data_IF_755887497974
#
_entry.id   IF_755887497974
#
_cell.length_a   1.000
_cell.length_b   1.000
_cell.length_c   1.000
_cell.angle_alpha   90.00
_cell.angle_beta   90.00
_cell.angle_gamma   90.00
#
_symmetry.space_group_name_H-M   'P 1'
#
loop_
_entity.id
_entity.type
_entity.pdbx_description
1 polymer ?
#
# COMPACT_ATOMS: atom_id res chain seq x y z
N UNK A 1 -10.53 -11.86 23.43
CA UNK A 1 -9.61 -12.14 22.35
C UNK A 1 -8.34 -11.56 22.86
N UNK A 2 -6.98 -11.76 21.80
CA UNK A 2 -5.64 -11.17 22.23
C UNK A 2 -6.03 -9.93 21.53
N UNK A 3 -5.36 -9.07 21.69
CA UNK A 3 -4.90 -7.61 20.73
C UNK A 3 -3.67 -6.81 21.20
N UNK A 4 -3.34 -5.93 19.95
CA UNK A 4 -2.48 -5.12 20.07
C UNK A 4 -2.99 -3.78 20.51
N UNK A 5 -3.28 -3.25 21.69
CA UNK A 5 -4.30 -2.19 21.69
C UNK A 5 -3.23 -0.82 21.90
N UNK A 6 -3.35 0.30 20.89
CA UNK A 6 -3.05 1.06 21.56
C UNK A 6 -3.83 2.42 22.57
N UNK A 7 -3.10 2.39 23.83
CA UNK A 7 -3.44 3.04 24.62
C UNK A 7 -3.11 4.84 24.65
N UNK A 8 -2.25 5.00 24.23
CA UNK A 8 -1.47 6.77 24.18
C UNK A 8 -0.03 6.35 22.81
N UNK A 9 0.34 7.80 23.25
CA UNK A 9 1.63 7.27 22.13
C UNK A 9 2.82 6.82 22.83
N UNK A 10 3.20 5.20 22.32
CA UNK A 10 4.22 5.23 22.40
C UNK A 10 4.24 3.99 23.36
N UNK A 11 2.50 3.59 23.48
CA UNK A 11 1.77 2.79 24.20
C UNK A 11 1.24 2.06 23.66
N UNK A 12 1.71 1.17 22.73
CA UNK A 12 1.26 -0.15 22.26
C UNK A 12 0.96 -1.34 23.19
N UNK A 13 0.21 -2.11 23.68
CA UNK A 13 0.46 -3.42 24.26
C UNK A 13 -0.44 -4.53 24.24
N UNK A 14 0.60 -5.50 23.90
CA UNK A 14 -0.47 -6.97 23.74
C UNK A 14 -1.41 -7.22 24.63
N UNK A 15 -2.80 -7.26 25.31
CA UNK A 15 -3.98 -7.30 26.29
C UNK A 15 -4.56 -8.10 25.98
N UNK A 16 -5.89 -8.20 26.76
CA UNK A 16 -7.29 -8.95 26.96
C UNK A 16 -7.99 -7.75 26.57
N UNK A 17 -8.58 -8.03 24.96
CA UNK A 17 -9.76 -7.05 24.48
C UNK A 17 -10.98 -7.74 24.52
N UNK A 18 -11.78 -6.55 24.45
CA UNK A 18 -13.48 -7.95 24.00
C UNK A 18 -13.31 -8.20 22.70
N UNK A 19 -14.12 -8.83 22.68
CA UNK A 19 -14.17 -10.22 21.25
C UNK A 19 -15.36 -9.11 20.17
N UNK A 20 -14.86 -8.84 19.23
CA UNK A 20 -16.01 -7.93 18.26
C UNK A 20 -17.48 -8.94 18.26
N UNK A 21 -18.60 -8.67 18.12
CA UNK A 21 -19.46 -9.04 18.34
C UNK A 21 -19.94 -8.60 16.29
N UNK A 22 -20.13 -10.51 16.02
CA UNK A 22 -20.91 -9.97 14.66
C UNK A 22 -22.12 -8.99 14.61
N UNK A 23 -22.63 -8.13 13.55
CA UNK A 23 -23.60 -7.50 13.31
C UNK A 23 -24.39 -7.41 11.59
N UNK A 24 -26.00 -8.01 11.47
CA UNK A 24 -25.91 -7.83 10.18
C UNK A 24 -25.35 -7.13 8.98
N UNK A 25 -24.96 -7.98 7.88
CA UNK A 25 -24.10 -7.50 7.04
C UNK A 25 -22.57 -7.36 6.89
N UNK A 26 -22.44 -8.05 8.41
CA UNK A 26 -20.75 -7.91 8.48
C UNK A 26 -20.33 -9.39 9.05
N UNK A 27 -19.12 -9.66 8.69
CA UNK A 27 -18.26 -11.11 9.17
C UNK A 27 -17.34 -10.80 9.87
N UNK A 28 -16.78 -11.91 11.02
CA UNK A 28 -15.55 -11.86 11.98
C UNK A 28 -14.58 -13.00 11.22
N UNK A 29 -13.71 -12.02 11.09
CA UNK A 29 -12.07 -12.78 10.50
C UNK A 29 -11.28 -13.14 11.67
N UNK A 30 -11.01 -14.37 11.64
CA UNK A 30 -9.78 -14.62 12.41
C UNK A 30 -8.49 -14.29 11.68
N UNK A 31 -8.22 -13.42 12.27
CA UNK A 31 -6.73 -12.59 11.45
C UNK A 31 -5.67 -13.82 11.48
N UNK A 32 -4.54 -14.11 10.31
CA UNK A 32 -3.94 -15.07 10.55
C UNK A 32 -2.57 -14.47 10.14
N UNK A 33 -2.41 -13.39 9.12
CA UNK A 33 -1.58 -12.34 9.31
C UNK A 33 -1.81 -11.08 8.84
N UNK A 34 -1.16 -10.04 9.35
CA UNK A 34 -1.10 -8.37 9.64
C UNK A 34 -0.02 -8.05 8.98
N UNK A 35 0.00 -6.75 8.09
CA UNK A 35 1.45 -5.89 7.88
C UNK A 35 1.12 -4.97 8.84
N UNK A 36 2.12 -3.75 9.24
CA UNK A 36 2.11 -2.78 9.80
C UNK A 36 2.51 -2.15 8.43
N UNK A 37 1.51 -0.78 8.47
CA UNK A 37 1.93 0.02 7.28
C UNK A 37 2.70 1.09 7.84
N UNK A 38 3.11 1.60 6.74
CA UNK A 38 3.87 3.15 6.81
C UNK A 38 2.94 4.07 8.00
N UNK A 39 1.70 3.94 7.47
CA UNK A 39 0.77 5.55 8.02
C UNK A 39 0.74 4.87 9.35
N UNK A 40 0.85 3.62 10.17
CA UNK A 40 0.36 3.15 11.43
C UNK A 40 1.80 4.18 12.45
N UNK A 41 2.67 4.07 11.69
CA UNK A 41 4.19 4.47 12.48
C UNK A 41 3.78 5.86 13.17
N UNK A 42 3.42 7.00 12.43
CA UNK A 42 3.22 8.10 13.16
C UNK A 42 2.09 7.68 14.33
N UNK A 43 1.21 7.30 14.28
CA UNK A 43 0.19 7.11 14.95
C UNK A 43 0.55 6.66 15.87
N UNK A 44 1.46 5.33 16.47
CA UNK A 44 1.97 5.28 17.31
C UNK A 44 3.24 5.91 18.21
N UNK A 45 3.64 6.34 17.30
CA UNK A 45 5.44 7.18 17.43
C UNK A 45 5.34 8.86 17.71
N UNK A 46 4.59 9.22 17.31
CA UNK A 46 4.68 10.55 16.95
C UNK A 46 3.33 11.58 16.88
N UNK A 47 2.01 11.42 16.24
CA UNK A 47 1.05 12.47 16.41
C UNK A 47 -0.42 11.70 16.69
N UNK A 48 -0.31 9.88 17.05
CA UNK A 48 -1.31 9.57 17.93
C UNK A 48 -2.88 9.23 16.80
N UNK A 49 -3.49 8.23 17.03
CA UNK A 49 -4.66 7.66 16.67
C UNK A 49 -5.63 8.75 16.77
N UNK A 50 -7.01 8.36 16.06
CA UNK A 50 -8.25 9.50 16.05
C UNK A 50 -8.67 9.51 17.10
N UNK A 51 -8.61 8.30 17.92
CA UNK A 51 -8.92 8.11 19.42
C UNK A 51 -8.74 6.89 20.06
N UNK A 52 -8.52 6.68 21.40
CA UNK A 52 -7.88 6.04 22.28
C UNK A 52 -8.51 5.30 23.31
N UNK A 53 -9.06 3.73 23.46
CA UNK A 53 -8.05 2.96 22.97
C UNK A 53 -8.18 2.33 21.97
N UNK A 54 -7.23 2.15 20.78
CA UNK A 54 -7.42 1.49 19.21
C UNK A 54 -6.82 0.80 19.16
N UNK A 55 -7.37 -0.85 18.36
CA UNK A 55 -6.56 -1.40 17.70
C UNK A 55 -6.60 -1.56 15.76
N UNK A 56 -4.97 -1.04 16.12
CA UNK A 56 -4.80 -0.76 15.04
C UNK A 56 -4.62 -2.00 13.56
N UNK A 57 -4.14 -1.86 12.04
CA UNK A 57 -3.78 -2.60 11.04
C UNK A 57 -5.19 -2.47 10.57
N UNK A 58 -4.51 -2.72 9.45
CA UNK A 58 -5.17 -2.79 8.17
C UNK A 58 -5.16 -3.65 6.89
N UNK A 59 -3.34 -3.59 6.67
CA UNK A 59 -3.07 -5.04 5.89
C UNK A 59 -3.44 -6.38 6.25
N UNK A 60 -4.40 -7.19 5.81
CA UNK A 60 -4.38 -7.97 6.42
C UNK A 60 -5.14 -9.54 5.72
N UNK A 61 -4.85 -10.49 6.19
CA UNK A 61 -5.46 -11.53 5.45
C UNK A 61 -5.90 -12.70 6.86
N UNK A 62 -7.01 -13.98 6.58
CA UNK A 62 -7.68 -15.02 7.52
C UNK A 62 -9.01 -15.45 7.21
N UNK A 63 -9.52 -16.35 8.03
CA UNK A 63 -10.38 -17.23 8.06
C UNK A 63 -11.45 -16.49 8.54
N UNK A 64 -12.90 -16.58 7.36
CA UNK A 64 -14.25 -15.85 8.05
C UNK A 64 -14.43 -17.21 9.24
N UNK A 65 -15.15 -16.49 10.08
CA UNK A 65 -15.23 -17.24 11.42
C UNK A 65 -16.60 -17.42 12.23
N UNK A 66 -17.15 -16.38 11.19
CA UNK A 66 -18.88 -16.22 11.65
C UNK A 66 -19.31 -15.44 10.79
N UNK A 67 -20.53 -15.53 10.28
CA UNK A 67 -21.56 -14.94 9.22
C UNK A 67 -22.39 -14.02 9.81
N UNK A 68 -22.42 -12.86 9.51
CA UNK A 68 -24.02 -11.59 10.12
C UNK A 68 -25.01 -12.34 9.08
N UNK A 69 -26.02 -11.47 9.49
CA UNK A 69 -27.71 -12.27 8.78
C UNK A 69 -27.56 -10.92 7.78
N UNK A 70 -28.09 -11.79 6.64
CA UNK A 70 -28.08 -10.65 5.40
C UNK A 70 -27.12 -11.01 4.46
N UNK A 71 -25.46 -11.61 4.65
CA UNK A 71 -24.74 -12.02 4.19
C UNK A 71 -24.47 -13.61 3.51
N UNK A 72 -24.65 -13.26 2.14
CA UNK A 72 -24.58 -14.67 1.02
C UNK A 72 -23.80 -14.81 0.49
N UNK A 73 -22.98 -14.16 0.10
CA UNK A 73 -21.55 -14.20 -0.47
C UNK A 73 -20.35 -15.07 -0.07
N UNK A 74 -20.14 -15.03 1.21
CA UNK A 74 -19.22 -15.24 2.17
C UNK A 74 -20.01 -16.52 3.06
N UNK A 75 -18.59 -17.43 3.48
CA UNK A 75 -19.16 -18.58 4.11
C UNK A 75 -18.11 -18.59 5.50
N UNK A 76 -18.21 -19.61 6.25
CA UNK A 76 -17.51 -20.02 7.63
C UNK A 76 -16.62 -20.80 6.78
N UNK A 77 -14.90 -20.24 7.00
CA UNK A 77 -13.97 -21.05 6.57
C UNK A 77 -13.76 -20.70 5.49
N UNK A 78 -14.04 -19.47 4.28
CA UNK A 78 -13.35 -18.33 3.08
C UNK A 78 -12.61 -17.86 3.84
N UNK A 79 -11.56 -17.91 3.43
CA UNK A 79 -9.88 -16.78 2.86
C UNK A 79 -10.40 -15.57 2.51
N UNK A 80 -10.15 -14.89 3.14
CA UNK A 80 -10.17 -13.17 2.71
C UNK A 80 -9.22 -12.27 3.69
N UNK A 81 -8.97 -11.17 2.28
CA UNK A 81 -8.28 -9.98 2.35
C UNK A 81 -9.06 -8.88 3.01
N UNK A 82 -9.13 -7.90 3.75
CA UNK A 82 -10.01 -6.97 4.38
C UNK A 82 -9.52 -5.74 3.60
N UNK A 83 -10.77 -5.69 2.47
CA UNK A 83 -10.28 -3.86 2.34
C UNK A 83 -10.94 -3.02 3.18
N UNK A 84 -9.63 -1.90 3.56
CA UNK A 84 -9.91 -0.66 4.45
C UNK A 84 -11.09 -0.24 4.80
N UNK A 85 -11.28 0.77 3.52
CA UNK A 85 -12.10 1.75 3.77
C UNK A 85 -13.68 1.58 4.08
N UNK A 86 -13.91 2.34 5.23
CA UNK A 86 -16.16 2.07 4.58
C UNK A 86 -16.41 3.26 4.55
N UNK A 87 -16.60 2.83 2.65
CA UNK A 87 -17.44 4.57 2.27
C UNK A 87 -18.89 4.34 3.07
N UNK A 88 -19.56 5.85 3.08
CA UNK A 88 -20.90 5.88 4.04
C UNK A 88 -21.83 5.32 2.17
N UNK A 89 -21.71 5.35 1.41
CA UNK A 89 -22.06 4.55 0.15
C UNK A 89 -23.48 5.74 -0.20
N UNK A 90 -23.61 6.99 0.41
CA UNK A 90 -24.85 7.89 0.37
C UNK A 90 -24.17 9.23 -0.56
N UNK A 91 -22.84 9.77 -0.01
CA UNK A 91 -22.50 10.87 -0.49
C UNK A 91 -22.52 11.12 -2.10
N UNK A 92 -22.13 12.06 -2.48
CA UNK A 92 -22.31 12.26 -4.52
C UNK A 92 -21.26 11.63 -4.48
N UNK A 93 -19.61 11.85 -3.83
CA UNK A 93 -18.01 10.88 -4.72
C UNK A 93 -18.67 9.55 -4.53
N UNK A 94 -19.18 9.21 -3.66
CA UNK A 94 -19.75 7.69 -3.70
C UNK A 94 -20.40 7.17 -4.58
N UNK A 95 -21.76 8.02 -4.67
CA UNK A 95 -22.56 7.72 -5.58
C UNK A 95 -22.15 8.09 -7.59
N UNK A 96 -20.82 8.84 -7.37
CA UNK A 96 -20.04 8.34 -8.31
C UNK A 96 -18.67 7.47 -8.44
N UNK A 97 -18.79 6.54 -7.55
CA UNK A 97 -17.65 5.55 -7.26
C UNK A 97 -16.83 6.07 -6.73
N UNK A 98 -16.05 7.19 -6.90
CA UNK A 98 -15.14 7.89 -6.19
C UNK A 98 -15.20 7.73 -4.76
N UNK A 99 -15.53 6.39 -4.10
CA UNK A 99 -15.10 5.80 -2.62
C UNK A 99 -13.95 6.39 -1.86
N UNK A 100 -12.64 6.33 -2.35
CA UNK A 100 -11.62 7.05 -1.64
C UNK A 100 -12.21 8.83 -1.36
N UNK A 101 -12.79 9.29 -2.12
CA UNK A 101 -13.00 10.78 -1.44
C UNK A 101 -14.36 11.11 -0.54
N UNK A 102 -14.78 9.59 -0.20
CA UNK A 102 -15.79 9.91 0.85
C UNK A 102 -15.82 10.43 1.61
N UNK A 103 -16.41 11.58 2.14
CA UNK A 103 -16.19 12.55 2.98
C UNK A 103 -16.39 12.30 4.78
N UNK A 104 -17.08 11.02 4.46
CA UNK A 104 -17.71 10.58 5.71
C UNK A 104 -17.21 8.72 5.98
N UNK A 105 -16.45 8.94 5.67
CA UNK A 105 -15.50 7.38 5.72
C UNK A 105 -15.29 7.49 7.15
N UNK A 106 -15.25 5.80 7.43
CA UNK A 106 -14.65 5.14 8.70
C UNK A 106 -13.16 4.18 7.52
N UNK A 107 -12.58 3.54 8.88
CA UNK A 107 -11.54 3.12 8.07
C UNK A 107 -10.51 1.96 9.13
N UNK A 108 -10.95 0.85 8.67
CA UNK A 108 -10.64 -0.76 9.59
C UNK A 108 -9.30 0.07 9.92
N UNK A 109 -8.41 0.07 11.49
CA UNK A 109 -7.59 0.30 11.65
C UNK A 109 -7.11 1.36 12.35
N UNK A 110 -8.05 2.79 11.94
CA UNK A 110 -7.72 3.81 12.62
C UNK A 110 -9.02 4.86 12.92
N UNK A 111 -9.93 4.67 11.97
CA UNK A 111 -11.17 5.42 12.65
C UNK A 111 -12.39 4.03 13.13
N UNK A 112 -11.74 2.60 13.18
CA UNK A 112 -12.53 1.66 13.76
C UNK A 112 -11.10 0.83 14.02
N UNK A 113 -12.13 0.07 15.07
CA UNK A 113 -11.18 -1.10 15.52
C UNK A 113 -10.63 -1.90 14.20
N UNK A 114 -9.25 -2.73 14.19
CA UNK A 114 -8.30 -3.05 13.10
C UNK A 114 -8.16 -4.63 13.63
N UNK A 115 -6.79 -4.84 12.89
CA UNK A 115 -6.51 -6.20 12.50
C UNK A 115 -5.11 -6.76 13.81
N UNK A 116 -5.16 -5.74 14.34
CA UNK A 116 -3.91 -6.04 15.55
C UNK A 116 -4.43 -7.08 16.60
N UNK A 117 -5.40 -7.78 15.92
CA UNK A 117 -6.16 -8.63 17.25
C UNK A 117 -6.19 -9.91 16.32
N UNK A 118 -6.70 -11.34 17.00
CA UNK A 118 -6.95 -12.01 17.21
C UNK A 118 -8.06 -12.13 16.19
N UNK A 119 -9.15 -11.34 16.41
CA UNK A 119 -10.62 -11.47 15.10
C UNK A 119 -10.88 -10.05 14.91
N UNK A 120 -11.15 -9.45 13.51
CA UNK A 120 -11.50 -8.46 13.23
C UNK A 120 -13.01 -8.58 12.94
N UNK A 121 -14.15 -7.97 13.14
CA UNK A 121 -15.46 -7.97 12.31
C UNK A 121 -15.58 -6.53 11.41
N UNK A 122 -15.57 -7.13 10.26
CA UNK A 122 -16.03 -6.00 8.91
C UNK A 122 -17.35 -5.98 7.98
N UNK A 123 -17.02 -5.11 7.29
CA UNK A 123 -18.52 -5.13 6.47
C UNK A 123 -17.97 -6.45 5.45
N UNK A 124 -19.31 -7.19 5.17
CA UNK A 124 -19.19 -8.40 4.41
C UNK A 124 -18.76 -7.81 2.98
N UNK A 125 -18.85 -6.57 2.67
CA UNK A 125 -18.53 -5.73 1.18
C UNK A 125 -17.17 -5.74 1.07
N UNK A 126 -16.29 -5.54 2.41
CA UNK A 126 -14.66 -5.10 2.48
C UNK A 126 -14.28 -6.34 2.34
N UNK A 127 -14.11 -7.88 2.74
CA UNK A 127 -14.16 -8.93 2.68
C UNK A 127 -13.76 -9.67 1.36
N UNK A 128 -12.95 -9.11 0.66
CA UNK A 128 -12.06 -9.93 -0.59
C UNK A 128 -11.86 -11.45 -0.78
N UNK A 129 -12.50 -12.80 -0.97
CA UNK A 129 -12.28 -13.88 -0.97
C UNK A 129 -11.00 -13.78 -2.31
N UNK A 130 -10.47 -15.09 -1.97
CA UNK A 130 -9.28 -15.24 -2.32
C UNK A 130 -8.84 -17.05 -2.23
N UNK A 131 -8.14 -17.16 -3.64
CA UNK A 131 -8.01 -18.65 -3.34
C UNK A 131 -7.12 -19.21 -2.37
N UNK A 132 -7.52 -20.52 -1.25
CA UNK A 132 -6.90 -20.69 -0.37
C UNK A 132 -5.42 -21.59 -0.93
N UNK A 133 -4.85 -21.09 -1.85
CA UNK A 133 -3.18 -21.51 -2.31
C UNK A 133 -2.74 -20.43 -1.84
N UNK A 134 -3.31 -19.24 -2.18
CA UNK A 134 -2.45 -18.01 -1.35
C UNK A 134 -2.02 -18.18 -0.09
N UNK A 135 -0.83 -18.02 0.24
CA UNK A 135 -0.19 -17.91 1.55
C UNK A 135 -0.91 -16.36 2.20
N UNK A 136 -1.74 -16.64 3.71
CA UNK A 136 -1.83 -16.07 4.22
C UNK A 136 -0.66 -14.45 4.39
N UNK A 137 0.22 -14.72 4.48
CA UNK A 137 1.17 -13.23 4.79
C UNK A 137 1.34 -12.50 3.57
N UNK A 138 0.96 -13.54 2.35
CA UNK A 138 1.25 -12.72 0.63
C UNK A 138 -0.52 -12.25 0.56
N UNK A 139 -1.54 -12.63 1.23
CA UNK A 139 -2.66 -11.96 0.97
C UNK A 139 -2.71 -10.83 1.57
N UNK A 140 -2.25 -10.82 2.69
CA UNK A 140 -2.05 -9.91 3.62
C UNK A 140 -1.27 -8.76 2.94
N UNK A 141 -0.45 -8.70 1.94
CA UNK A 141 -0.54 -7.64 0.87
C UNK A 141 -0.89 -7.39 0.08
N UNK A 142 -2.45 -7.82 -0.38
CA UNK A 142 -3.25 -7.09 -1.11
C UNK A 142 -3.35 -5.58 -0.87
N UNK A 143 -3.65 -5.43 0.31
CA UNK A 143 -3.86 -3.73 0.66
C UNK A 143 -2.70 -2.78 -0.13
N UNK A 144 -1.72 -2.89 0.22
CA UNK A 144 -0.60 -2.66 -0.16
C UNK A 144 -0.45 -2.91 -1.92
N UNK A 145 -0.57 -3.54 -2.57
CA UNK A 145 -0.33 -3.97 -3.75
C UNK A 145 -1.98 -3.72 -4.85
N UNK A 146 -2.68 -2.99 -3.61
CA UNK A 146 -4.02 -2.75 -4.55
C UNK A 146 -3.74 -0.68 -4.18
N UNK A 147 -3.33 -0.69 -3.48
CA UNK A 147 -2.46 1.04 -3.68
C UNK A 147 -1.41 1.62 -4.44
N UNK A 148 -0.78 0.41 -5.09
CA UNK A 148 0.09 0.50 -6.31
C UNK A 148 -0.38 0.49 -7.73
N UNK A 149 -1.50 -0.68 -7.85
CA UNK A 149 -2.55 -0.60 -9.26
C UNK A 149 -2.66 0.66 -9.43
N UNK A 150 -3.43 1.21 -8.07
CA UNK A 150 -4.68 2.21 -8.55
C UNK A 150 -3.82 3.65 -8.53
N UNK A 151 -2.43 4.07 -8.50
CA UNK A 151 -1.61 4.51 -8.66
C UNK A 151 -1.08 4.58 -10.44
N UNK A 152 -1.28 3.14 -10.96
CA UNK A 152 -1.47 2.89 -12.57
C UNK A 152 -2.57 3.58 -13.05
N UNK A 153 -3.33 3.38 -12.58
CA UNK A 153 -5.02 3.37 -13.21
C UNK A 153 -5.30 4.54 -12.93
N UNK A 154 -4.84 5.16 -12.25
CA UNK A 154 -5.13 7.14 -11.58
C UNK A 154 -4.33 8.45 -12.49
N UNK A 155 -3.16 7.11 -13.32
CA UNK A 155 -2.31 7.92 -14.24
C UNK A 155 -2.34 7.79 -15.60
N UNK A 156 -3.66 6.70 -15.48
CA UNK A 156 -4.33 6.67 -17.12
C UNK A 156 -2.72 5.47 -17.93
N UNK A 157 -2.39 4.74 -16.98
CA UNK A 157 -1.19 3.97 -17.60
C UNK A 157 -1.66 2.65 -18.62
N UNK A 158 -1.08 2.60 -19.96
CA UNK A 158 -1.69 2.25 -20.61
C UNK A 158 -0.31 0.52 -21.44
N UNK A 159 0.75 0.75 -20.76
CA UNK A 159 1.72 0.19 -20.93
C UNK A 159 2.60 0.22 -22.49
N UNK A 160 2.94 0.11 -22.98
CA UNK A 160 4.27 -0.14 -24.16
C UNK A 160 5.42 1.24 -23.84
N UNK A 161 5.49 1.65 -22.93
CA UNK A 161 5.90 2.93 -22.55
C UNK A 161 7.24 2.33 -21.21
N UNK A 162 8.15 3.73 -21.51
CA UNK A 162 9.01 3.62 -19.99
C UNK A 162 8.50 3.99 -19.11
N UNK A 163 9.06 3.55 -18.06
CA UNK A 163 8.67 3.74 -16.77
C UNK A 163 10.15 3.90 -15.45
N UNK A 164 9.84 4.81 -14.67
CA UNK A 164 10.60 5.36 -13.49
C UNK A 164 9.96 5.29 -12.36
N UNK A 165 10.12 4.40 -11.58
CA UNK A 165 9.92 4.44 -9.72
C UNK A 165 10.97 4.66 -9.22
N UNK A 166 10.21 5.54 -8.71
CA UNK A 166 10.90 6.58 -7.24
C UNK A 166 10.48 5.82 -5.96
N UNK A 167 11.79 5.38 -5.49
CA UNK A 167 11.55 4.53 -3.69
C UNK A 167 11.23 2.84 -3.77
N UNK A 168 11.54 1.97 -3.33
CA UNK A 168 12.06 0.76 -3.92
C UNK A 168 11.32 0.05 -2.36
N UNK A 169 10.23 1.10 -2.13
CA UNK A 169 9.50 0.03 -0.49
C UNK A 169 8.64 -0.92 -1.05
N UNK A 170 7.49 -1.29 -0.24
CA UNK A 170 6.81 -2.17 -0.45
C UNK A 170 5.97 -1.50 -1.87
N UNK A 171 5.42 -0.74 -1.56
CA UNK A 171 4.38 0.42 -2.81
C UNK A 171 5.82 0.18 -3.75
N UNK A 172 6.52 0.69 -3.49
CA UNK A 172 7.68 1.18 -5.13
C UNK A 172 7.37 -0.99 -5.89
N UNK A 173 7.74 -1.67 -5.19
CA UNK A 173 7.82 -3.11 -5.65
C UNK A 173 6.71 -3.40 -6.45
N UNK A 174 5.62 -2.87 -5.95
CA UNK A 174 4.04 -3.60 -6.80
C UNK A 174 3.92 -2.57 -7.58
N UNK A 175 4.07 -1.39 -7.64
CA UNK A 175 4.27 -0.57 -8.91
C UNK A 175 5.01 -1.09 -9.68
N UNK A 176 6.00 -0.89 -9.81
CA UNK A 176 7.05 -2.28 -10.69
C UNK A 176 6.41 -3.26 -11.48
N UNK A 177 5.65 -4.13 -10.56
CA UNK A 177 5.35 -5.54 -11.19
C UNK A 177 3.94 -5.30 -11.82
N UNK A 178 3.34 -4.11 -11.04
CA UNK A 178 2.04 -3.90 -11.64
C UNK A 178 2.49 -3.01 -13.36
N UNK A 179 3.45 -2.30 -13.49
CA UNK A 179 3.67 -1.85 -14.42
C UNK A 179 4.44 -2.84 -15.45
N UNK A 180 5.09 -3.77 -14.80
CA UNK A 180 5.05 -4.84 -15.61
C UNK A 180 4.43 -6.33 -16.28
N UNK A 181 3.31 -6.12 -15.66
CA UNK A 181 1.84 -6.78 -15.92
C UNK A 181 1.16 -6.25 -16.71
N UNK A 182 1.48 -4.89 -16.81
CA UNK A 182 0.45 -4.44 -17.86
C UNK A 182 1.72 -4.33 -18.99
N UNK A 183 2.70 -4.43 -19.37
CA UNK A 183 3.21 -4.44 -20.53
C UNK A 183 4.76 -3.17 -20.48
N UNK A 184 5.24 -2.76 -19.24
CA UNK A 184 5.84 -1.97 -19.58
C UNK A 184 7.25 -2.02 -20.40
N UNK A 185 7.55 -1.12 -21.49
CA UNK A 185 8.63 -1.27 -22.73
C UNK A 185 9.48 -1.27 -21.66
N UNK A 186 10.24 -0.67 -20.58
CA UNK A 186 11.26 -0.41 -19.69
C UNK A 186 10.79 0.04 -18.81
N UNK A 187 11.49 -0.68 -17.15
CA UNK A 187 11.13 -0.25 -16.13
C UNK A 187 12.89 -0.10 -15.16
N UNK A 188 13.12 1.29 -14.54
CA UNK A 188 13.97 1.71 -14.10
C UNK A 188 13.72 2.05 -12.41
N UNK A 189 14.05 1.55 -11.69
CA UNK A 189 13.98 1.79 -10.45
C UNK A 189 14.71 2.66 -9.63
N UNK A 190 14.90 3.71 -8.87
CA UNK A 190 15.62 4.14 -8.16
C UNK A 190 15.12 4.23 -7.06
N UNK A 191 16.33 4.25 -6.40
CA UNK A 191 16.29 3.98 -4.34
C UNK A 191 17.89 4.13 -3.54
N UNK A 192 17.82 5.02 -2.97
CA UNK A 192 18.96 5.00 -1.95
C UNK A 192 19.47 3.56 -1.03
N UNK A 193 18.99 2.40 -1.37
CA UNK A 193 19.01 1.24 -0.70
C UNK A 193 19.28 -0.15 -1.34
N UNK A 194 20.77 -0.25 -1.33
CA UNK A 194 20.88 -1.57 -2.28
C UNK A 194 20.39 -2.71 -1.74
N UNK A 195 20.18 -2.98 -1.13
CA UNK A 195 18.55 -4.22 -0.80
C UNK A 195 17.25 -4.18 -1.29
N UNK A 196 17.15 -3.05 -1.27
CA UNK A 196 16.04 -2.94 -1.96
C UNK A 196 16.18 -2.65 -3.64
N UNK A 197 16.90 -1.83 -4.30
CA UNK A 197 17.37 -2.20 -5.28
C UNK A 197 17.47 -3.85 -5.89
N UNK A 198 18.27 -4.74 -5.14
CA UNK A 198 18.55 -6.00 -5.50
C UNK A 198 17.02 -6.59 -5.41
N UNK A 199 15.50 -6.35 -4.50
CA UNK A 199 14.67 -6.67 -4.55
C UNK A 199 13.81 -5.90 -5.47
N UNK A 200 14.01 -4.89 -6.51
CA UNK A 200 13.43 -4.30 -7.40
C UNK A 200 13.92 -4.86 -8.75
N UNK A 201 15.03 -5.25 -8.95
CA UNK A 201 16.03 -6.35 -9.59
C UNK A 201 15.20 -7.46 -10.14
N UNK A 202 15.39 -8.50 -8.86
CA UNK A 202 14.26 -9.57 -9.09
C UNK A 202 12.92 -9.59 -9.34
N UNK A 203 12.51 -8.75 -8.91
CA UNK A 203 11.14 -8.55 -8.85
C UNK A 203 10.67 -8.13 -10.47
N UNK A 204 11.69 -7.98 -11.12
CA UNK A 204 11.56 -7.42 -12.83
C UNK A 204 11.69 -5.49 -13.27
N UNK A 205 12.78 -5.09 -12.60
CA UNK A 205 13.14 -3.62 -13.19
C UNK A 205 14.09 -4.15 -13.96
N UNK A 206 14.13 -3.74 -15.08
CA UNK A 206 15.00 -3.92 -15.91
C UNK A 206 16.42 -3.22 -15.91
N UNK A 207 16.59 -1.87 -15.06
CA UNK A 207 17.77 -1.34 -14.26
C UNK A 207 17.08 -0.62 -12.79
N UNK A 208 18.45 -0.08 -12.12
CA UNK A 208 18.17 0.20 -11.13
C UNK A 208 19.32 1.01 -10.57
N UNK A 209 19.14 2.31 -9.83
CA UNK A 209 19.70 3.21 -9.92
C UNK A 209 20.06 3.66 -8.48
N UNK A 210 21.13 3.71 -7.74
CA UNK A 210 21.19 4.37 -6.59
C UNK A 210 21.94 5.79 -6.40
N UNK A 211 20.58 6.45 -6.00
CA UNK A 211 20.61 7.87 -6.25
C UNK A 211 21.77 8.57 -4.83
N UNK A 212 22.47 8.24 -4.20
CA UNK A 212 23.05 8.37 -3.47
C UNK A 212 24.72 8.22 -3.89
N UNK A 213 24.93 7.04 -5.20
CA UNK A 213 26.03 6.52 -5.62
C UNK A 213 26.83 7.10 -6.74
N UNK A 214 25.45 7.40 -7.55
CA UNK A 214 25.68 7.93 -9.33
C UNK A 214 24.64 9.20 -9.33
N UNK A 215 24.94 9.68 -10.20
CA UNK A 215 24.05 11.08 -10.99
C UNK A 215 23.40 10.27 -11.70
N UNK A 216 21.90 10.17 -10.99
CA UNK A 216 21.17 9.69 -11.25
C UNK A 216 20.29 9.88 -13.03
N UNK A 217 20.53 11.80 -13.05
CA UNK A 217 20.39 12.40 -14.13
C UNK A 217 21.34 11.79 -15.07
N UNK A 218 22.59 11.62 -15.02
CA UNK A 218 23.62 11.30 -16.17
C UNK A 218 23.18 9.42 -16.67
N UNK A 219 22.78 9.11 -15.40
CA UNK A 219 22.00 7.67 -16.33
C UNK A 219 20.83 7.63 -16.81
N UNK A 220 19.79 8.02 -16.19
CA UNK A 220 18.95 8.34 -16.54
C UNK A 220 18.88 8.95 -18.65
N UNK A 221 19.30 9.80 -18.50
CA UNK A 221 19.67 10.06 -19.95
C UNK A 221 20.59 9.12 -20.61
N UNK A 222 21.19 8.32 -20.17
CA UNK A 222 21.88 7.24 -21.03
C UNK A 222 20.85 6.43 -21.50
N UNK A 223 20.10 6.03 -20.59
CA UNK A 223 18.91 5.24 -20.49
C UNK A 223 17.88 5.52 -21.35
N UNK A 224 17.78 6.88 -21.99
CA UNK A 224 16.05 7.28 -22.40
C UNK A 224 16.97 8.15 -23.32
N UNK A 225 17.83 8.19 -23.89
CA UNK A 225 18.51 8.89 -25.22
C UNK A 225 18.29 10.19 -24.64
N UNK A 226 18.27 10.49 -23.31
CA UNK A 226 17.68 12.17 -22.86
C UNK A 226 16.16 13.04 -23.50
N UNK A 227 15.62 11.37 -23.26
CA UNK A 227 13.98 11.56 -23.26
C UNK A 227 13.29 12.13 -22.32
N UNK A 228 13.90 11.15 -20.94
CA UNK A 228 13.04 11.26 -19.85
C UNK A 228 12.10 9.87 -19.88
N UNK A 229 11.29 9.88 -19.08
CA UNK A 229 10.42 8.82 -18.80
C UNK A 229 8.91 9.14 -19.05
N UNK A 230 8.41 8.36 -19.75
CA UNK A 230 6.98 7.99 -20.35
C UNK A 230 6.02 8.39 -19.18
N UNK A 231 6.29 7.34 -18.48
CA UNK A 231 5.76 7.60 -17.17
C UNK A 231 6.67 7.62 -15.37
N UNK A 232 6.12 8.21 -14.74
CA UNK A 232 6.97 8.89 -13.36
C UNK A 232 6.13 8.01 -11.97
N UNK A 233 6.44 6.99 -11.31
CA UNK A 233 5.85 6.75 -10.12
C UNK A 233 6.21 7.32 -8.95
N UNK A 234 6.07 7.80 -8.18
CA UNK A 234 6.64 8.57 -6.94
C UNK A 234 5.96 7.97 -5.48
N UNK A 235 6.64 6.90 -4.96
CA UNK A 235 6.26 5.62 -4.25
C UNK A 235 6.73 6.42 -2.82
N UNK A 236 7.55 6.65 -2.36
CA UNK A 236 8.94 7.11 -1.53
C UNK A 236 7.81 8.51 -0.74
N UNK A 237 6.97 8.86 -0.79
CA UNK A 237 6.85 10.25 -0.03
C UNK A 237 7.80 11.35 0.66
N UNK A 238 8.71 11.36 -0.10
CA UNK A 238 10.05 12.04 0.02
C UNK A 238 9.99 13.56 -0.79
N UNK A 239 10.25 14.47 -0.30
CA UNK A 239 10.57 15.86 -0.90
C UNK A 239 11.71 15.56 -2.21
N UNK A 240 12.74 15.21 -2.18
CA UNK A 240 13.58 14.61 -2.82
C UNK A 240 13.29 14.02 -4.25
N UNK A 241 12.38 13.30 -3.79
CA UNK A 241 11.87 11.95 -5.50
C UNK A 241 11.16 12.68 -5.88
N UNK A 242 10.15 13.42 -4.69
CA UNK A 242 8.76 14.15 -5.72
C UNK A 242 9.91 15.27 -6.51
N UNK A 243 10.44 15.68 -6.01
CA UNK A 243 11.64 16.66 -7.30
C UNK A 243 12.18 16.10 -8.45
N UNK A 244 12.84 14.85 -8.29
CA UNK A 244 13.42 14.31 -8.89
C UNK A 244 12.36 13.39 -10.06
N UNK A 245 10.70 13.73 -9.85
CA UNK A 245 9.81 13.07 -10.72
C UNK A 245 9.78 14.15 -12.03
N UNK A 246 10.07 15.68 -11.35
CA UNK A 246 9.80 16.33 -12.55
C UNK A 246 10.89 16.19 -13.41
N UNK A 247 12.13 15.96 -13.00
CA UNK A 247 13.37 15.98 -13.72
C UNK A 247 13.50 15.16 -14.81
N UNK A 248 12.62 13.89 -14.10
CA UNK A 248 13.03 12.65 -14.84
C UNK A 248 11.50 12.46 -16.02
N UNK A 249 10.42 13.23 -15.75
CA UNK A 249 9.54 13.08 -16.94
C UNK A 249 9.84 13.61 -18.55
N UNK A 250 9.59 12.67 -19.12
CA UNK A 250 9.30 13.21 -20.71
C UNK A 250 8.41 13.85 -20.92
N UNK A 251 8.58 14.71 -22.19
CA UNK A 251 7.33 15.47 -22.74
C UNK A 251 6.05 14.53 -22.55
N UNK A 252 4.83 15.21 -22.62
CA UNK A 252 3.79 14.64 -22.57
C UNK A 252 3.70 13.46 -21.37
N UNK A 253 4.22 13.09 -20.33
CA UNK A 253 4.57 11.99 -19.46
C UNK A 253 3.26 12.47 -18.43
N UNK A 254 3.13 11.04 -17.50
CA UNK A 254 1.87 10.90 -16.73
C UNK A 254 3.38 10.91 -15.26
N UNK A 255 3.27 11.61 -14.53
CA UNK A 255 3.58 11.97 -12.75
C UNK A 255 2.66 11.12 -12.10
N UNK A 256 2.92 10.36 -11.43
CA UNK A 256 1.56 9.89 -10.15
C UNK A 256 2.64 9.93 -8.91
N UNK A 257 2.16 11.13 -8.06
CA UNK A 257 2.34 10.74 -6.81
C UNK A 257 1.43 10.18 -6.02
N UNK A 258 2.03 8.57 -5.75
CA UNK A 258 1.68 7.39 -4.77
C UNK A 258 1.80 7.75 -3.13
N UNK A 259 3.47 8.18 -2.94
CA UNK A 259 3.92 8.89 -1.86
C UNK A 259 3.43 10.30 -1.39
N UNK A 260 3.27 9.93 0.01
CA UNK A 260 2.48 11.13 0.78
C UNK A 260 3.82 11.82 1.64
N UNK A 261 3.68 13.24 1.49
CA UNK A 261 5.05 14.01 2.05
C UNK A 261 4.74 14.16 3.53
N UNK A 262 5.98 14.01 4.47
CA UNK A 262 5.57 14.15 5.55
C UNK A 262 6.29 15.45 6.50
N UNK A 263 6.80 16.29 5.05
CA UNK A 263 7.22 17.68 5.58
C UNK A 263 6.87 18.72 4.34
N UNK A 264 7.47 19.84 4.87
CA UNK A 264 7.08 20.78 3.23
C UNK A 264 8.20 20.54 2.03
N UNK A 265 6.90 20.51 0.76
CA UNK A 265 7.46 20.04 -0.40
C UNK A 265 7.69 22.10 -0.66
N UNK A 266 8.95 21.78 -1.64
CA UNK A 266 9.34 23.29 -2.15
C UNK A 266 10.28 22.69 -3.58
N UNK A 267 9.65 23.28 -4.46
CA UNK A 267 10.03 23.39 -6.21
C UNK A 267 10.62 24.90 -6.25
N UNK A 268 11.97 24.70 -6.73
CA UNK A 268 12.29 26.08 -7.63
C UNK A 268 11.46 26.43 -8.98
N UNK A 269 11.34 27.71 -9.16
CA UNK A 269 10.31 28.00 -9.91
C UNK A 269 11.13 27.33 -11.36
N UNK A 270 11.91 26.91 -11.52
CA UNK A 270 13.16 26.20 -12.80
C UNK A 270 12.62 25.12 -13.21
N UNK A 271 12.47 24.07 -11.76
CA UNK A 271 11.76 22.70 -12.12
C UNK A 271 10.38 22.48 -12.20
N UNK A 272 9.45 23.72 -11.38
CA UNK A 272 8.14 23.59 -11.34
C UNK A 272 7.68 24.28 -13.17
N UNK A 273 8.59 24.77 -13.57
CA UNK A 273 8.15 25.33 -15.02
C UNK A 273 8.48 23.75 -15.67
N UNK A 274 9.38 23.02 -15.75
CA UNK A 274 9.16 21.89 -16.40
C UNK A 274 8.19 21.11 -16.32
N UNK A 275 6.87 21.10 -16.23
CA UNK A 275 5.45 21.01 -15.92
C UNK A 275 4.78 21.88 -17.02
N UNK A 276 5.25 22.83 -16.87
CA UNK A 276 4.64 23.25 -18.22
C UNK A 276 5.31 23.61 -19.24
N UNK A 277 6.66 23.24 -19.57
CA UNK A 277 7.73 23.01 -20.73
C UNK A 277 7.39 21.90 -21.22
N UNK A 278 7.32 20.92 -20.40
CA UNK A 278 6.98 19.39 -20.69
C UNK A 278 5.54 19.32 -20.90
N UNK A 279 4.88 20.06 -20.68
CA UNK A 279 3.46 19.44 -20.67
C UNK A 279 3.28 18.39 -20.16
N UNK A 280 3.76 17.78 -19.24
CA UNK A 280 3.61 16.46 -18.42
C UNK A 280 2.24 16.58 -17.21
N UNK A 281 1.21 15.11 -17.36
CA UNK A 281 -0.28 15.77 -16.30
C UNK A 281 0.64 15.06 -15.33
N UNK A 282 0.55 15.89 -14.44
CA UNK A 282 0.49 15.57 -12.77
C UNK A 282 -0.82 15.30 -11.86
N UNK A 283 -0.75 14.04 -11.71
CA UNK A 283 -1.84 13.22 -10.75
C UNK A 283 -1.40 12.92 -9.37
N UNK A 284 -2.24 12.50 -8.48
CA UNK A 284 -2.30 12.16 -7.08
C UNK A 284 -3.17 10.86 -6.94
N UNK A 285 -2.66 9.90 -6.24
CA UNK A 285 -3.07 8.90 -6.59
C UNK A 285 -3.90 8.78 -4.28
N UNK A 286 -4.65 8.02 -3.98
CA UNK A 286 -5.34 8.41 -3.19
C UNK A 286 -5.90 6.99 -2.47
N UNK A 287 -5.68 6.19 -1.95
CA UNK A 287 -5.89 4.43 -1.35
C UNK A 287 -5.97 3.71 -2.79
N UNK A 288 -7.18 2.74 -2.65
CA UNK A 288 -7.29 1.93 -4.15
C UNK A 288 -8.96 1.21 -4.00
N UNK A 289 -9.74 1.87 -4.86
CA UNK A 289 -10.81 2.18 -4.72
C UNK A 289 -11.25 2.88 -5.88
N UNK A 290 -12.05 1.17 -6.35
CA UNK A 290 -13.37 1.97 -7.48
C UNK A 290 -14.53 1.28 -7.83
N UNK A 291 -15.37 1.58 -8.77
CA UNK A 291 -16.59 1.20 -8.84
C UNK A 291 -16.80 -0.24 -9.71
N UNK A 292 -17.17 -1.30 -9.16
CA UNK A 292 -17.90 -1.60 -7.94
C UNK A 292 -17.15 -1.87 -6.81
N UNK A 293 -17.70 -1.35 -5.90
CA UNK A 293 -17.01 -1.44 -4.43
C UNK A 293 -16.42 -2.98 -4.19
N UNK A 294 -15.21 -3.51 -3.93
CA UNK A 294 -13.76 -2.34 -3.51
C UNK A 294 -13.03 -2.19 -4.63
N UNK A 295 -13.66 -2.32 -6.05
CA UNK A 295 -12.75 -1.99 -7.02
C UNK A 295 -12.28 -3.38 -7.47
N UNK A 296 -12.18 -3.19 -9.26
CA UNK A 296 -11.20 -4.13 -9.79
C UNK A 296 -9.85 -4.06 -9.37
N UNK A 297 -9.09 -3.12 -8.38
CA UNK A 297 -7.89 -3.53 -7.75
C UNK A 297 -7.62 -4.87 -7.08
N UNK A 298 -8.91 -5.16 -6.82
CA UNK A 298 -8.39 -5.99 -5.77
C UNK A 298 -8.90 -7.54 -5.90
N UNK A 299 -9.71 -7.55 -7.41
CA UNK A 299 -9.96 -8.76 -8.24
C UNK A 299 -8.60 -9.15 -8.88
N UNK A 300 -8.09 -7.94 -9.67
CA UNK A 300 -6.91 -7.96 -10.59
C UNK A 300 -5.74 -8.48 -9.34
N UNK A 301 -5.44 -8.04 -8.18
CA UNK A 301 -4.23 -8.59 -7.27
C UNK A 301 -4.85 -9.92 -6.17
N UNK A 302 -5.90 -10.51 -6.25
CA UNK A 302 -6.04 -11.47 -6.24
C UNK A 302 -6.10 -12.65 -7.51
N UNK A 303 -6.23 -12.66 -8.53
CA UNK A 303 -6.15 -13.14 -9.72
C UNK A 303 -4.53 -13.32 -9.98
N UNK A 304 -3.78 -12.21 -9.78
CA UNK A 304 -2.30 -12.11 -10.21
C UNK A 304 -1.27 -12.69 -9.52
N UNK A 305 -1.63 -12.93 -7.97
CA UNK A 305 -1.32 -13.42 -6.89
C UNK A 305 -1.52 -15.15 -7.25
N UNK A 306 -3.15 -15.42 -7.62
CA UNK A 306 -3.31 -16.63 -7.79
C UNK A 306 -2.66 -17.22 -9.09
N UNK A 307 -2.92 -16.35 -10.10
CA UNK A 307 -1.46 -17.08 -11.29
C UNK A 307 -0.12 -16.79 -10.98
N UNK A 308 0.30 -16.15 -10.23
CA UNK A 308 2.10 -16.11 -9.91
C UNK A 308 2.52 -15.17 -10.99
N UNK A 309 1.68 -14.37 -11.40
CA UNK A 309 2.70 -13.25 -12.11
C UNK A 309 2.67 -12.44 -11.54
N UNK A 310 1.79 -11.97 -9.99
CA UNK A 310 2.35 -10.73 -9.24
C UNK A 310 2.97 -11.61 -8.18
N UNK A 311 4.39 -11.50 -7.94
CA UNK A 311 4.88 -12.36 -7.14
C UNK A 311 5.09 -12.03 -5.63
N UNK A 312 5.61 -12.96 -4.84
CA UNK A 312 5.67 -12.34 -3.37
C UNK A 312 6.75 -13.43 -3.42
N UNK A 313 8.18 -12.48 -2.69
CA UNK A 313 9.47 -12.68 -2.27
C UNK A 313 9.44 -12.69 -0.86
N UNK A 314 10.52 -13.43 -0.14
CA UNK A 314 10.51 -13.24 1.24
C UNK A 314 11.15 -12.41 1.70
N UNK A 315 12.05 -11.92 0.24
CA UNK A 315 12.35 -10.36 0.62
C UNK A 315 11.51 -8.91 1.28
N UNK A 316 10.29 -9.30 0.27
CA UNK A 316 9.44 -8.10 1.34
C UNK A 316 9.06 -8.01 2.67
N UNK A 317 9.87 -9.26 3.21
CA UNK A 317 8.70 -9.37 4.50
C UNK A 317 10.89 -9.44 5.35
N UNK A 318 10.73 -7.86 6.14
CA UNK A 318 12.09 -7.53 6.29
C UNK A 318 12.30 -8.46 7.61
N UNK A 319 10.98 -8.50 8.45
CA UNK A 319 11.03 -9.18 9.80
C UNK A 319 9.26 -9.64 10.06
N UNK A 320 9.23 -10.82 10.74
CA UNK A 320 7.90 -11.29 11.22
C UNK A 320 8.03 -11.32 13.02
N UNK A 321 7.00 -11.02 13.35
CA UNK A 321 6.91 -11.06 14.78
C UNK A 321 5.34 -11.39 15.44
N UNK A 322 5.03 -12.56 16.50
CA UNK A 322 4.26 -12.54 16.47
C UNK A 322 3.54 -11.32 17.24
N UNK A 323 1.99 -11.77 17.32
CA UNK A 323 1.26 -9.94 17.93
C UNK A 323 1.50 -9.60 19.37
N UNK A 324 2.32 -10.54 20.17
CA UNK A 324 2.08 -10.51 21.30
C UNK A 324 3.46 -9.71 21.67
N UNK A 325 4.48 -9.66 20.63
CA UNK A 325 6.28 -8.89 20.67
C UNK A 325 5.57 -7.20 19.46
N UNK A 326 4.22 -7.28 19.33
CA UNK A 326 4.07 -5.93 18.97
C UNK A 326 5.35 -4.76 19.14
N UNK A 327 4.72 -4.25 20.59
CA UNK A 327 6.00 -3.26 21.47
C UNK A 327 7.28 -3.09 20.43
N UNK A 328 8.02 -4.45 20.69
CA UNK A 328 9.52 -4.58 19.77
C UNK A 328 9.17 -4.34 18.07
N UNK A 329 8.13 -4.95 17.88
CA UNK A 329 8.17 -4.79 16.15
C UNK A 329 8.07 -2.69 15.71
N UNK A 330 7.23 -1.90 16.84
CA UNK A 330 7.46 -0.70 16.88
C UNK A 330 8.15 0.28 17.03
N UNK A 331 9.46 -0.29 17.95
CA UNK A 331 10.48 -0.20 18.75
C UNK A 331 11.61 -0.11 17.11
N UNK A 332 11.17 -0.73 16.45
CA UNK A 332 12.10 -1.07 15.55
C UNK A 332 11.80 0.53 14.56
N UNK A 333 11.12 0.78 14.09
CA UNK A 333 10.69 2.09 13.55
C UNK A 333 11.17 3.64 14.01
N UNK A 334 11.36 3.75 15.71
CA UNK A 334 12.22 4.74 16.03
C UNK A 334 13.92 5.07 15.45
N UNK A 335 14.10 4.29 14.54
CA UNK A 335 15.18 4.25 13.58
C UNK A 335 14.58 3.49 12.44
N UNK A 336 14.21 4.32 11.52
CA UNK A 336 13.49 3.97 9.94
C UNK A 336 14.91 3.64 9.24
N UNK A 337 16.02 4.06 9.21
CA UNK A 337 17.02 3.10 8.70
C UNK A 337 17.08 1.72 8.59
N UNK A 338 16.71 1.27 9.92
CA UNK A 338 16.77 -0.54 10.36
C UNK A 338 15.61 -0.76 9.63
N UNK A 339 14.70 -0.78 9.16
CA UNK A 339 13.01 -1.37 8.77
C UNK A 339 13.51 -0.87 6.80
N UNK A 340 14.22 -2.42 6.23
CA UNK A 340 14.04 -2.31 5.27
C UNK A 340 13.12 -3.58 4.35
N UNK A 341 12.03 -3.19 4.75
CA UNK A 341 10.97 -3.76 3.95
C UNK A 341 9.96 -3.77 5.44
N UNK A 342 8.63 -4.54 4.52
CA UNK A 342 7.40 -4.80 5.65
C UNK A 342 7.95 -5.69 6.61
N UNK A 343 7.21 -5.48 8.15
CA UNK A 343 7.57 -5.78 9.28
C UNK A 343 5.14 -6.80 9.13
N UNK A 344 5.90 -7.92 9.47
CA UNK A 344 4.40 -8.74 9.46
C UNK A 344 3.96 -9.22 10.51
N UNK A 345 3.05 -9.01 11.07
CA UNK A 345 2.69 -9.55 12.85
C UNK A 345 1.58 -10.66 12.41
N UNK A 346 1.72 -11.97 13.04
CA UNK A 346 1.65 -13.51 13.07
C UNK A 346 0.45 -13.82 14.35
N UNK A 347 -0.48 -14.00 14.34
CA UNK A 347 -1.13 -14.74 15.53
C UNK A 347 -1.21 -16.39 15.36
N UNK A 348 -0.27 -16.94 16.30
CA UNK A 348 0.04 -18.27 16.31
C UNK A 348 -1.80 -18.94 16.21
#
# INVERSE_FOLDING_TARGET
MKAAVLFGNEDIRYDTWETPEVKPGTVKVRVRATGICGSDVPRVLHHGAHFYPVVLGHEFSGDVVEVGEGVKDLSIGDTVSGAPLVPCMNCGDCQQGNFALCKHYSFIGSRQQGSFAEYVVIPAQNAVKYDPSIPYKQAAMFEPSTVAIHGLLQADYKGGETVAILGCGTIGIFTLQWAKIFGAKKIVAFDIDDGRLALAKRMGADDVINTLKSDFMEYANEITGKQGYQNVFETAGNPVTMRMAFDLAANKAHVCFIGTPHTDLTFTPKLWENMNRKEFHLTGSWMSYSAPFPGREWDLTAHYFQTGELKFDIGFIFREYPLSRVAEAFALYKDPSQVHGKIMLTND
#
